data_IF_860209587730
#
_entry.id   IF_860209587730
#
_cell.length_a   1.000
_cell.length_b   1.000
_cell.length_c   1.000
_cell.angle_alpha   90.00
_cell.angle_beta   90.00
_cell.angle_gamma   90.00
#
_symmetry.space_group_name_H-M   'P 1'
#
loop_
_entity.id
_entity.type
_entity.pdbx_description
1 polymer ?
#
# COMPACT_ATOMS: atom_id res chain seq x y z
N UNK A 1 14.23 9.75 25.50
CA UNK A 1 15.02 9.95 24.02
C UNK A 1 14.48 10.63 22.73
N UNK A 2 14.48 12.26 23.05
CA UNK A 2 13.76 12.96 22.01
C UNK A 2 14.16 12.73 20.79
N UNK A 3 12.85 12.31 19.88
CA UNK A 3 13.19 12.27 18.50
C UNK A 3 14.16 13.67 17.81
N UNK A 4 15.02 13.16 17.54
CA UNK A 4 15.49 14.45 16.41
C UNK A 4 14.39 14.98 15.40
N UNK A 5 13.95 15.79 15.28
CA UNK A 5 13.03 17.06 15.18
C UNK A 5 13.07 16.71 13.13
N UNK A 6 13.49 16.00 12.53
CA UNK A 6 13.74 15.45 11.33
C UNK A 6 13.48 14.43 10.49
N UNK A 7 12.79 13.61 9.44
CA UNK A 7 12.95 12.89 8.84
C UNK A 7 13.62 11.87 8.36
N UNK A 8 14.05 10.83 8.32
CA UNK A 8 15.13 9.85 8.34
C UNK A 8 15.45 9.49 7.27
N UNK A 9 17.03 9.52 6.71
CA UNK A 9 17.28 9.26 5.38
C UNK A 9 16.23 8.49 4.57
N UNK A 10 15.84 7.69 5.38
CA UNK A 10 14.66 6.07 4.39
C UNK A 10 13.52 6.72 4.57
N UNK A 11 12.79 7.72 5.24
CA UNK A 11 11.52 8.65 4.89
C UNK A 11 11.84 9.26 3.67
N UNK A 12 12.83 10.29 3.60
CA UNK A 12 13.04 11.29 2.27
C UNK A 12 13.20 10.44 1.25
N UNK A 13 14.09 9.54 0.99
CA UNK A 13 14.04 8.62 0.00
C UNK A 13 12.95 8.46 -0.34
N UNK A 14 12.09 7.31 0.38
CA UNK A 14 10.80 6.96 -0.35
C UNK A 14 9.73 7.82 -0.45
N UNK A 15 9.78 9.38 0.12
CA UNK A 15 9.11 10.11 -0.56
C UNK A 15 9.58 11.02 -1.79
N UNK A 16 10.70 10.90 -1.83
CA UNK A 16 11.13 11.52 -3.04
C UNK A 16 10.69 10.55 -4.32
N UNK A 17 11.27 8.96 -3.67
CA UNK A 17 10.93 8.54 -4.72
C UNK A 17 9.83 8.04 -4.95
N UNK A 18 8.86 7.98 -4.25
CA UNK A 18 7.33 8.41 -4.80
C UNK A 18 6.86 9.64 -5.48
N UNK A 19 7.49 10.55 -5.21
CA UNK A 19 6.76 11.84 -5.48
C UNK A 19 7.84 11.95 -6.72
N UNK A 20 8.62 11.44 -7.15
CA UNK A 20 9.48 11.40 -8.60
C UNK A 20 8.82 10.08 -9.61
N UNK A 21 7.89 9.29 -9.05
CA UNK A 21 7.61 8.21 -9.93
C UNK A 21 6.38 9.14 -10.55
N UNK A 22 5.10 9.80 -9.43
CA UNK A 22 4.04 10.09 -9.49
C UNK A 22 4.44 11.14 -10.93
N UNK A 23 5.32 12.04 -10.31
CA UNK A 23 5.61 13.35 -11.24
C UNK A 23 6.22 12.84 -12.64
N UNK A 24 6.78 12.17 -12.57
CA UNK A 24 7.08 11.38 -13.76
C UNK A 24 6.01 11.00 -15.01
N UNK A 25 5.15 9.98 -14.00
CA UNK A 25 3.63 9.78 -14.55
C UNK A 25 2.85 10.70 -15.29
N UNK A 26 2.94 12.12 -14.33
CA UNK A 26 2.11 13.35 -14.77
C UNK A 26 2.56 13.78 -16.17
N UNK A 27 3.93 13.96 -15.61
CA UNK A 27 4.87 14.50 -16.67
C UNK A 27 4.57 13.88 -18.48
N UNK A 28 4.77 12.62 -18.34
CA UNK A 28 4.77 11.79 -19.59
C UNK A 28 3.11 11.61 -19.90
N UNK A 29 2.07 11.46 -19.22
CA UNK A 29 0.62 11.24 -19.40
C UNK A 29 0.40 12.86 -20.16
N UNK A 30 1.06 13.59 -19.97
CA UNK A 30 0.51 15.02 -20.77
C UNK A 30 1.30 15.51 -21.70
N UNK A 31 2.31 14.99 -22.10
CA UNK A 31 3.41 15.07 -23.36
C UNK A 31 2.79 13.87 -24.18
N UNK A 32 2.59 12.51 -23.78
CA UNK A 32 2.41 11.21 -24.91
C UNK A 32 1.94 10.33 -24.10
N UNK A 33 0.72 10.10 -24.01
CA UNK A 33 -0.43 9.16 -23.49
C UNK A 33 -0.23 7.89 -24.07
N UNK A 34 0.08 7.72 -25.23
CA UNK A 34 0.44 6.49 -25.45
C UNK A 34 2.03 5.98 -25.20
N UNK A 35 2.67 6.79 -24.86
CA UNK A 35 3.78 6.42 -23.77
C UNK A 35 3.95 5.70 -22.49
N UNK A 36 2.36 7.05 -22.24
CA UNK A 36 2.00 6.60 -20.31
C UNK A 36 1.40 5.24 -20.38
N UNK A 37 0.74 5.01 -21.41
CA UNK A 37 0.16 3.23 -21.17
C UNK A 37 0.28 2.39 -21.84
N UNK A 38 1.56 1.97 -22.48
CA UNK A 38 1.93 1.36 -23.12
C UNK A 38 3.61 0.95 -22.91
N UNK A 39 3.89 2.06 -21.97
CA UNK A 39 5.62 1.85 -21.77
C UNK A 39 5.45 2.19 -20.54
N UNK A 40 5.04 3.07 -19.82
CA UNK A 40 5.47 3.56 -18.45
C UNK A 40 4.24 2.76 -17.13
N UNK A 41 3.16 2.52 -17.47
CA UNK A 41 1.60 2.00 -16.72
C UNK A 41 1.59 0.65 -17.59
N UNK A 42 2.24 0.55 -18.26
CA UNK A 42 2.24 -1.43 -18.78
C UNK A 42 2.01 -2.11 -18.14
N UNK A 43 1.24 -3.10 -18.20
CA UNK A 43 1.50 -4.65 -17.26
C UNK A 43 2.63 -4.91 -17.39
N UNK A 44 3.08 -6.04 -16.40
CA UNK A 44 4.68 -6.07 -16.12
C UNK A 44 5.38 -5.08 -16.04
N UNK A 45 5.29 -3.96 -16.24
CA UNK A 45 6.17 -2.68 -16.56
C UNK A 45 6.44 -2.28 -15.62
N UNK A 46 7.11 -1.06 -15.30
CA UNK A 46 7.73 -0.96 -14.13
C UNK A 46 6.95 -0.49 -12.59
N UNK A 47 6.02 0.38 -12.81
CA UNK A 47 5.23 0.95 -12.00
C UNK A 47 3.98 -0.18 -11.47
N UNK A 48 3.70 -1.53 -12.02
CA UNK A 48 3.35 -2.48 -12.02
C UNK A 48 4.13 -3.27 -10.93
N UNK A 49 5.47 -4.06 -11.24
CA UNK A 49 6.27 -4.34 -10.31
C UNK A 49 6.61 -3.64 -9.21
N UNK A 50 6.48 -2.04 -9.66
CA UNK A 50 6.83 -1.32 -7.95
C UNK A 50 5.80 -1.88 -7.22
N UNK A 51 3.94 -1.86 -7.74
CA UNK A 51 3.53 -1.58 -6.56
C UNK A 51 3.60 -3.09 -5.60
N UNK A 52 4.62 -4.44 -5.98
CA UNK A 52 4.95 -5.63 -5.41
C UNK A 52 6.13 -4.91 -4.68
N UNK A 53 6.91 -4.24 -4.50
CA UNK A 53 8.12 -4.44 -3.61
C UNK A 53 7.77 -4.09 -2.33
N UNK A 54 7.24 -2.49 -2.28
CA UNK A 54 6.43 -2.03 -0.97
C UNK A 54 5.56 -2.92 -0.38
N UNK A 55 5.12 -3.89 -0.76
CA UNK A 55 3.97 -5.22 -0.74
C UNK A 55 4.56 -6.16 0.56
N UNK A 56 6.05 -6.44 -0.57
CA UNK A 56 6.74 -7.30 -0.36
C UNK A 56 7.49 -7.35 1.10
N UNK A 57 8.34 -6.00 1.14
CA UNK A 57 8.64 -5.03 2.74
C UNK A 57 8.00 -5.01 3.39
N UNK A 58 6.36 -4.73 3.51
CA UNK A 58 5.27 -4.53 4.29
C UNK A 58 5.37 -5.94 4.95
N UNK A 59 4.98 -6.91 4.57
CA UNK A 59 4.78 -7.94 4.59
C UNK A 59 6.40 -9.00 5.79
N UNK A 60 7.45 -8.62 4.65
CA UNK A 60 8.45 -9.35 5.56
C UNK A 60 8.76 -8.59 7.16
N UNK A 61 8.48 -7.22 7.26
CA UNK A 61 8.10 -6.58 8.24
C UNK A 61 7.79 -6.85 9.18
N UNK A 62 6.21 -6.87 8.66
CA UNK A 62 5.01 -7.24 9.65
C UNK A 62 5.47 -9.11 10.56
N UNK A 63 6.24 -9.75 9.44
CA UNK A 63 6.50 -11.09 10.25
C UNK A 63 7.76 -10.37 10.78
N UNK A 64 8.43 -9.52 10.62
CA UNK A 64 9.74 -9.61 11.62
C UNK A 64 9.15 -9.10 12.80
N UNK A 65 8.28 -8.32 13.32
CA UNK A 65 7.26 -7.58 14.09
C UNK A 65 7.04 -8.99 14.96
N UNK A 66 6.74 -9.20 13.97
CA UNK A 66 5.32 -10.70 14.73
C UNK A 66 6.04 -11.60 15.39
N UNK A 67 7.42 -12.13 14.86
CA UNK A 67 8.51 -13.43 15.64
C UNK A 67 9.47 -12.57 17.11
N UNK A 68 9.45 -11.10 16.98
CA UNK A 68 10.52 -10.52 17.67
C UNK A 68 9.79 -9.86 18.85
N UNK A 69 8.79 -9.84 18.46
CA UNK A 69 7.78 -9.97 20.03
C UNK A 69 7.44 -10.20 20.78
N UNK A 70 8.13 -10.26 21.97
CA UNK A 70 7.47 -10.75 23.11
C UNK A 70 6.40 -11.33 23.39
N UNK A 71 6.24 -12.59 24.07
CA UNK A 71 5.35 -13.55 24.37
C UNK A 71 3.61 -12.78 25.15
N UNK A 72 4.44 -11.69 25.70
CA UNK A 72 3.20 -10.46 26.16
C UNK A 72 2.70 -9.32 25.56
N UNK A 73 3.14 -9.65 24.11
CA UNK A 73 2.03 -8.79 23.25
C UNK A 73 0.76 -9.02 22.95
N UNK A 74 -0.14 -8.57 23.42
CA UNK A 74 -1.18 -9.17 23.45
C UNK A 74 -1.82 -9.67 21.75
N UNK A 75 -3.09 -10.55 22.56
CA UNK A 75 -3.34 -11.46 21.08
C UNK A 75 -3.76 -10.57 20.22
N UNK A 76 -4.12 -9.77 20.46
CA UNK A 76 -4.89 -8.58 19.33
C UNK A 76 -3.59 -7.71 18.69
N UNK A 77 -3.06 -7.41 18.95
CA UNK A 77 -1.20 -6.99 18.27
C UNK A 77 -1.27 -7.86 17.64
N UNK A 78 -0.88 -9.21 17.48
CA UNK A 78 -0.29 -10.32 16.97
C UNK A 78 -1.28 -10.72 15.23
N UNK A 79 -2.39 -10.54 15.86
CA UNK A 79 -3.20 -11.15 15.30
C UNK A 79 -3.02 -10.10 14.25
N UNK A 80 -3.50 -8.55 14.33
CA UNK A 80 -3.41 -7.43 13.43
C UNK A 80 -2.12 -6.96 13.07
N UNK A 81 -0.73 -7.77 13.45
CA UNK A 81 0.43 -7.92 12.28
C UNK A 81 0.17 -8.97 11.68
N UNK A 82 0.14 -10.39 11.50
CA UNK A 82 -0.41 -10.92 11.11
C UNK A 82 -1.52 -11.45 9.91
N UNK A 83 -2.49 -10.27 10.38
CA UNK A 83 -3.22 -9.97 9.26
C UNK A 83 -2.77 -9.19 8.49
N UNK A 84 -1.84 -7.92 8.50
CA UNK A 84 -1.14 -6.28 7.59
C UNK A 84 -0.12 -7.65 6.85
N UNK A 85 0.29 -9.05 7.23
CA UNK A 85 1.56 -9.80 6.85
C UNK A 85 0.48 -10.25 5.64
N UNK A 86 -0.13 -11.18 6.32
CA UNK A 86 -1.13 -11.78 5.20
C UNK A 86 -1.73 -10.88 4.03
N UNK A 87 -2.31 -9.51 4.53
CA UNK A 87 -3.18 -8.76 3.32
C UNK A 87 -2.05 -8.68 2.53
N UNK A 88 -0.86 -8.05 2.82
CA UNK A 88 0.14 -7.61 2.08
C UNK A 88 1.21 -8.87 1.19
N UNK A 89 1.11 -9.60 1.02
CA UNK A 89 1.29 -11.31 0.24
C UNK A 89 -0.26 -11.15 -0.35
N UNK A 90 -0.94 -11.25 0.09
CA UNK A 90 -2.24 -11.38 -1.07
C UNK A 90 -2.19 -10.51 -1.94
N UNK A 91 -2.28 -8.99 -1.65
CA UNK A 91 -1.93 -7.72 -2.60
C UNK A 91 -1.34 -8.10 -3.88
N UNK A 92 0.23 -8.51 -2.57
CA UNK A 92 1.34 -8.66 -3.45
C UNK A 92 1.33 -9.90 -4.89
N UNK A 93 0.65 -10.40 -4.55
CA UNK A 93 0.70 -12.29 -5.47
C UNK A 93 -0.19 -11.86 -6.25
N UNK A 94 -1.52 -10.97 -5.85
CA UNK A 94 -2.52 -10.76 -7.11
C UNK A 94 -2.11 -9.93 -7.95
N UNK A 95 -1.16 -8.60 -8.17
CA UNK A 95 -0.43 -7.83 -8.63
C UNK A 95 0.44 -8.95 -9.87
N UNK A 96 1.00 -9.76 -8.66
CA UNK A 96 2.21 -10.48 -10.11
C UNK A 96 1.01 -11.81 -10.64
N UNK A 97 0.14 -12.00 -10.06
CA UNK A 97 -1.11 -13.15 -10.84
C UNK A 97 -0.60 -14.19 -10.37
N UNK A 98 -0.25 -14.62 -8.94
CA UNK A 98 0.20 -15.89 -8.24
C UNK A 98 1.76 -16.15 -8.41
N UNK A 99 2.50 -15.70 -9.45
CA UNK A 99 3.48 -16.09 -10.11
C UNK A 99 3.45 -16.55 -11.13
N UNK A 100 1.79 -16.56 -12.13
CA UNK A 100 1.53 -17.58 -12.80
C UNK A 100 3.02 -17.79 -13.77
N UNK A 101 3.10 -16.26 -14.79
CA UNK A 101 4.47 -15.71 -15.11
C UNK A 101 5.43 -16.45 -15.26
N UNK A 102 6.01 -16.37 -14.36
CA UNK A 102 7.09 -17.17 -13.27
C UNK A 102 7.34 -18.11 -13.37
N UNK A 103 6.38 -19.06 -13.12
CA UNK A 103 6.24 -20.49 -12.98
C UNK A 103 5.35 -21.24 -14.99
N UNK A 104 5.29 -20.40 -15.61
CA UNK A 104 4.97 -20.54 -16.42
C UNK A 104 3.83 -21.78 -16.88
N UNK A 105 2.63 -21.28 -15.89
CA UNK A 105 1.60 -22.24 -15.56
C UNK A 105 0.51 -21.13 -16.61
N UNK A 106 -0.60 -22.28 -16.83
CA UNK A 106 -1.96 -21.68 -17.79
C UNK A 106 -3.04 -21.54 -16.55
N UNK A 107 -3.66 -20.36 -17.00
CA UNK A 107 -4.97 -19.75 -15.83
C UNK A 107 -5.98 -21.10 -16.63
N UNK A 108 -6.89 -21.43 -15.65
CA UNK A 108 -8.10 -22.09 -15.76
C UNK A 108 -8.91 -22.00 -17.10
N UNK A 109 -10.03 -22.32 -17.69
CA UNK A 109 -10.94 -21.64 -18.23
C UNK A 109 -11.57 -20.64 -17.93
N UNK A 110 -11.95 -21.15 -16.37
CA UNK A 110 -12.72 -19.31 -15.88
C UNK A 110 -11.99 -18.37 -16.03
N UNK A 111 -10.62 -18.05 -14.96
CA UNK A 111 -9.87 -17.24 -15.83
C UNK A 111 -9.65 -16.83 -17.18
N UNK A 112 -9.77 -17.57 -17.61
CA UNK A 112 -9.34 -17.18 -19.44
C UNK A 112 -10.61 -16.64 -19.79
N UNK A 113 -11.41 -17.16 -19.57
CA UNK A 113 -13.24 -16.04 -19.78
C UNK A 113 -13.34 -15.06 -19.14
N UNK A 114 -13.22 -14.92 -18.03
CA UNK A 114 -13.54 -13.40 -17.18
C UNK A 114 -12.89 -12.76 -16.53
N UNK A 115 -11.02 -13.45 -16.47
CA UNK A 115 -10.18 -12.27 -16.81
C UNK A 115 -9.96 -11.19 -17.92
N UNK A 116 -10.03 -10.01 -17.59
CA UNK A 116 -9.62 -9.09 -18.54
C UNK A 116 -7.83 -9.24 -19.23
N UNK A 117 -6.79 -9.98 -18.93
CA UNK A 117 -5.62 -10.18 -19.28
C UNK A 117 -5.66 -12.00 -19.43
N UNK A 118 -6.53 -12.78 -19.06
CA UNK A 118 -6.42 -14.20 -18.80
C UNK A 118 -5.79 -14.57 -17.78
N UNK A 119 -5.46 -13.99 -16.90
CA UNK A 119 -4.96 -14.50 -15.91
C UNK A 119 -5.10 -15.34 -14.43
N UNK A 120 -4.66 -15.73 -13.65
CA UNK A 120 -5.17 -16.56 -12.42
C UNK A 120 -5.27 -15.34 -11.41
N UNK A 121 -5.79 -14.57 -11.18
CA UNK A 121 -6.19 -13.10 -10.29
C UNK A 121 -7.03 -12.64 -10.24
N UNK A 122 -7.63 -12.39 -8.72
CA UNK A 122 -9.03 -11.73 -8.43
C UNK A 122 -8.97 -10.39 -9.38
N UNK A 123 -7.78 -9.78 -9.29
CA UNK A 123 -7.56 -8.20 -9.40
C UNK A 123 -7.70 -7.76 -11.01
N UNK A 124 -7.47 -8.50 -11.71
CA UNK A 124 -7.83 -8.34 -13.10
C UNK A 124 -9.32 -9.06 -13.78
N UNK A 125 -10.12 -9.88 -13.00
CA UNK A 125 -11.46 -9.96 -13.10
C UNK A 125 -12.27 -8.98 -13.64
N UNK A 126 -13.54 -9.53 -14.32
CA UNK A 126 -14.59 -8.63 -14.84
C UNK A 126 -15.83 -8.86 -14.91
N UNK A 127 -16.21 -8.13 -13.97
CA UNK A 127 -17.50 -8.61 -13.45
C UNK A 127 -18.60 -7.32 -13.54
N UNK A 128 -19.85 -7.84 -14.13
CA UNK A 128 -20.76 -6.99 -14.95
C UNK A 128 -19.93 -5.66 -15.77
N UNK A 129 -19.09 -6.22 -16.43
CA UNK A 129 -18.31 -5.37 -17.62
C UNK A 129 -17.61 -4.04 -17.11
N UNK A 130 -17.21 -4.48 -15.94
CA UNK A 130 -15.82 -3.51 -14.84
C UNK A 130 -14.93 -4.34 -14.39
N UNK A 131 -13.77 -4.27 -14.67
CA UNK A 131 -12.42 -4.54 -13.65
C UNK A 131 -12.55 -4.41 -11.70
N UNK A 132 -12.48 -5.42 -11.60
CA UNK A 132 -12.67 -5.66 -10.15
C UNK A 132 -11.70 -4.74 -9.32
N UNK A 133 -10.26 -4.52 -9.86
CA UNK A 133 -9.47 -3.01 -9.11
C UNK A 133 -10.08 -1.87 -9.68
N UNK A 134 -11.02 -1.66 -10.24
CA UNK A 134 -11.32 -0.29 -10.76
C UNK A 134 -12.73 -0.03 -9.29
N UNK A 135 -13.17 -1.38 -8.97
CA UNK A 135 -14.46 -1.63 -7.96
C UNK A 135 -13.93 -1.40 -6.56
N UNK A 136 -12.90 -2.26 -6.46
CA UNK A 136 -12.44 -2.37 -5.25
C UNK A 136 -11.57 -1.22 -5.03
N UNK A 137 -11.09 -0.36 -5.93
CA UNK A 137 -10.80 1.29 -5.47
C UNK A 137 -11.97 2.23 -5.79
N UNK A 138 -13.30 1.92 -5.54
CA UNK A 138 -14.36 2.51 -5.71
C UNK A 138 -14.68 3.24 -4.25
N UNK A 139 -15.45 4.52 -4.34
CA UNK A 139 -15.98 5.35 -3.08
C UNK A 139 -15.93 4.59 -1.54
N UNK A 140 -16.22 3.23 -1.68
CA UNK A 140 -16.24 2.61 -0.26
C UNK A 140 -14.28 2.48 0.44
N UNK A 141 -13.48 2.45 -0.18
CA UNK A 141 -11.94 2.47 -0.21
C UNK A 141 -11.57 3.82 -0.28
N UNK A 142 -12.26 4.59 -0.67
CA UNK A 142 -11.59 5.90 -0.77
C UNK A 142 -11.95 6.29 0.53
N UNK A 143 -13.23 5.70 0.62
CA UNK A 143 -14.05 6.53 2.50
C UNK A 143 -12.83 6.16 3.53
N UNK A 144 -12.65 4.54 3.45
CA UNK A 144 -12.11 4.05 4.60
C UNK A 144 -10.56 4.56 5.00
N UNK A 145 -10.15 4.65 3.62
CA UNK A 145 -8.11 5.38 3.95
C UNK A 145 -8.42 6.79 4.26
N UNK A 146 -9.44 7.38 3.65
CA UNK A 146 -10.12 8.96 4.13
C UNK A 146 -9.89 8.88 6.03
N UNK A 147 -10.53 8.01 6.57
CA UNK A 147 -11.32 7.87 7.74
C UNK A 147 -10.08 7.20 8.36
N UNK A 148 -9.20 6.39 7.76
CA UNK A 148 -8.05 5.89 8.64
C UNK A 148 -6.44 7.20 8.46
N UNK A 149 -6.81 7.92 7.61
CA UNK A 149 -5.43 9.01 7.54
C UNK A 149 -6.10 10.08 8.22
N UNK A 150 -7.10 10.56 8.46
CA UNK A 150 -7.63 11.84 9.05
C UNK A 150 -8.39 11.70 10.51
N UNK A 151 -9.75 10.63 10.33
CA UNK A 151 -10.32 10.16 11.59
C UNK A 151 -9.34 9.78 13.07
N UNK A 152 -8.81 9.03 12.04
CA UNK A 152 -8.04 7.91 12.91
C UNK A 152 -6.92 9.12 14.06
N UNK A 153 -6.18 9.21 13.72
CA UNK A 153 -5.13 10.14 13.95
C UNK A 153 -5.21 11.28 14.87
N UNK A 154 -6.61 11.88 15.10
CA UNK A 154 -7.47 13.11 15.17
C UNK A 154 -7.77 12.45 16.59
N UNK A 155 -8.70 11.30 16.70
CA UNK A 155 -8.99 11.02 17.58
C UNK A 155 -8.39 9.87 18.39
N UNK A 156 -7.28 9.50 18.58
CA UNK A 156 -6.12 8.89 18.78
C UNK A 156 -4.87 10.09 19.79
N UNK A 157 -4.96 11.13 19.04
CA UNK A 157 -4.51 12.12 19.97
C UNK A 157 -5.31 12.59 21.03
N UNK A 158 -6.80 12.48 20.89
CA UNK A 158 -7.39 13.67 21.60
C UNK A 158 -8.14 12.44 22.78
N UNK A 159 -8.57 11.19 22.32
CA UNK A 159 -8.99 10.25 23.54
C UNK A 159 -8.10 8.87 23.77
N UNK A 160 -7.70 9.00 25.08
CA UNK A 160 -7.42 7.99 25.47
C UNK A 160 -8.09 6.30 26.05
N UNK A 161 -8.84 6.50 25.54
CA UNK A 161 -9.73 5.07 25.04
C UNK A 161 -9.32 4.69 23.80
N UNK A 162 -9.63 5.13 22.57
CA UNK A 162 -9.18 5.27 21.10
C UNK A 162 -7.62 4.85 21.09
N UNK A 163 -6.62 5.44 21.97
CA UNK A 163 -5.62 5.64 22.29
C UNK A 163 -4.93 4.42 22.69
N UNK A 164 -5.77 3.40 23.60
CA UNK A 164 -5.64 2.02 24.49
C UNK A 164 -5.62 0.92 23.47
N UNK A 165 -7.27 1.48 22.77
CA UNK A 165 -7.87 0.48 21.95
C UNK A 165 -7.12 0.19 20.10
N UNK A 166 -6.50 1.23 19.68
CA UNK A 166 -5.62 1.29 18.52
C UNK A 166 -3.81 0.74 19.04
N UNK A 167 -3.34 0.95 20.01
CA UNK A 167 -2.25 0.18 20.61
C UNK A 167 -2.47 -1.30 21.07
N UNK A 168 -3.60 -1.32 21.71
CA UNK A 168 -3.71 -3.28 21.47
C UNK A 168 -4.05 -3.95 20.34
N UNK A 169 -4.32 -3.04 19.49
CA UNK A 169 -4.73 -3.50 18.29
C UNK A 169 -3.61 -3.60 17.90
N UNK A 170 -2.42 -3.10 18.06
CA UNK A 170 -1.27 -2.36 16.92
C UNK A 170 -1.33 -1.91 16.07
N UNK A 171 -2.74 -1.00 15.45
CA UNK A 171 -2.58 -0.34 14.39
C UNK A 171 -1.54 0.50 14.01
N UNK A 172 -0.94 0.50 13.05
CA UNK A 172 -0.10 1.83 12.37
C UNK A 172 -0.74 3.28 12.62
N UNK A 173 -0.66 4.14 13.54
CA UNK A 173 -1.25 5.73 12.90
C UNK A 173 -0.30 6.39 12.22
N UNK A 174 -0.71 6.98 11.04
CA UNK A 174 -0.27 7.71 9.96
C UNK A 174 0.15 9.22 10.76
N UNK A 175 1.08 9.59 10.42
CA UNK A 175 2.18 11.20 11.15
C UNK A 175 1.02 12.03 9.77
N UNK A 176 1.34 13.36 10.32
CA UNK A 176 0.52 14.46 9.77
C UNK A 176 1.54 14.74 8.58
N UNK A 177 2.64 14.58 7.87
CA UNK A 177 3.27 14.87 6.72
C UNK A 177 3.18 13.32 5.78
N UNK A 178 2.68 12.13 6.61
CA UNK A 178 2.41 10.82 5.17
C UNK A 178 0.57 10.84 4.94
N UNK A 179 -0.07 11.61 5.79
CA UNK A 179 -1.60 12.08 6.12
C UNK A 179 -1.49 13.01 4.11
N UNK A 180 -0.15 14.23 4.40
CA UNK A 180 -0.39 15.26 3.60
C UNK A 180 0.10 14.48 1.93
N UNK A 181 1.36 13.60 1.94
CA UNK A 181 1.69 12.87 0.88
C UNK A 181 0.31 11.96 0.17
N UNK A 182 -0.22 11.14 1.10
CA UNK A 182 -1.23 10.32 0.69
C UNK A 182 -2.46 11.72 -0.21
N UNK A 183 -2.49 12.78 0.57
CA UNK A 183 -3.47 14.21 -0.51
C UNK A 183 -3.09 14.31 -1.27
N UNK A 184 -1.89 14.69 -1.24
CA UNK A 184 -0.93 14.74 -2.37
C UNK A 184 -1.09 14.02 -3.76
N UNK A 185 -0.54 12.41 -3.12
CA UNK A 185 -0.96 11.45 -4.39
C UNK A 185 -2.73 11.42 -5.13
N UNK A 186 -3.43 11.39 -4.02
CA UNK A 186 -4.92 11.29 -4.67
C UNK A 186 -5.42 12.60 -5.09
N UNK A 187 -4.61 13.27 -5.10
CA UNK A 187 -4.82 14.62 -6.07
C UNK A 187 -4.10 15.06 -7.14
N UNK A 188 -2.99 14.17 -6.94
CA UNK A 188 -1.57 14.18 -8.63
C UNK A 188 -2.44 13.23 -9.66
N UNK A 189 -3.33 12.32 -9.44
CA UNK A 189 -3.66 11.32 -10.28
C UNK A 189 -4.95 11.76 -11.07
N UNK A 190 -5.33 13.02 -10.33
CA UNK A 190 -6.43 13.76 -11.01
C UNK A 190 -5.80 14.45 -12.53
N UNK A 191 -4.39 14.71 -12.10
CA UNK A 191 -3.49 15.22 -13.58
C UNK A 191 -3.49 14.33 -14.16
N UNK A 192 -3.47 13.35 -14.78
CA UNK A 192 -3.60 12.26 -15.19
C UNK A 192 -4.63 11.95 -16.34
N UNK A 193 -4.54 12.30 -17.43
CA UNK A 193 -5.37 12.28 -18.64
C UNK A 193 -5.66 11.01 -19.32
N UNK A 194 -5.63 9.62 -18.63
CA UNK A 194 -6.05 9.00 -19.12
C UNK A 194 -6.55 7.69 -17.87
N UNK A 195 -7.08 6.66 -18.52
CA UNK A 195 -8.31 5.58 -17.61
C UNK A 195 -7.34 4.84 -17.17
N UNK A 196 -5.89 4.63 -16.77
CA UNK A 196 -4.93 3.76 -16.36
C UNK A 196 -4.12 5.00 -15.08
N UNK A 197 -4.48 5.63 -14.88
CA UNK A 197 -4.23 6.66 -13.19
C UNK A 197 -4.35 5.74 -12.40
N UNK A 198 -5.30 4.62 -12.28
CA UNK A 198 -4.54 3.90 -11.39
C UNK A 198 -3.63 3.40 -10.68
N UNK A 199 -2.91 2.59 -11.99
CA UNK A 199 -1.72 2.08 -11.79
C UNK A 199 -1.02 3.11 -10.69
N UNK A 200 -0.87 4.36 -11.09
CA UNK A 200 0.38 5.40 -10.13
C UNK A 200 -0.56 5.71 -8.81
N UNK A 201 -2.24 5.30 -8.89
CA UNK A 201 -2.37 5.55 -7.42
C UNK A 201 -2.40 4.00 -6.92
N UNK A 202 -2.00 3.04 -7.35
CA UNK A 202 -1.56 1.86 -6.36
C UNK A 202 -0.09 1.99 -6.28
N UNK A 203 0.61 2.17 -7.17
CA UNK A 203 2.30 2.09 -6.86
C UNK A 203 2.27 3.36 -5.93
N UNK A 204 2.34 4.36 -5.66
CA UNK A 204 1.97 5.33 -5.17
C UNK A 204 1.77 4.70 -3.36
N UNK A 205 0.39 4.74 -2.87
CA UNK A 205 -0.41 4.28 -1.75
C UNK A 205 0.64 3.09 -1.28
N UNK A 206 0.76 2.07 -1.69
CA UNK A 206 1.83 0.77 -1.58
C UNK A 206 2.94 1.50 -0.56
N UNK A 207 3.58 2.33 -1.30
CA UNK A 207 4.48 3.36 -1.36
C UNK A 207 4.55 3.70 0.32
N UNK A 208 3.46 4.67 0.52
CA UNK A 208 3.35 5.36 1.05
C UNK A 208 2.51 4.32 2.26
N UNK A 209 2.16 3.23 2.11
CA UNK A 209 1.41 2.62 3.50
C UNK A 209 2.86 1.59 4.25
N UNK A 210 3.65 1.40 3.36
CA UNK A 210 5.21 1.02 3.72
C UNK A 210 5.58 2.24 4.82
N UNK A 211 5.72 3.34 4.07
CA UNK A 211 6.51 4.62 5.48
C UNK A 211 5.42 4.23 6.36
N UNK A 212 4.28 4.26 6.52
CA UNK A 212 3.61 4.61 7.78
C UNK A 212 3.51 3.47 8.55
N UNK A 213 3.79 2.24 7.71
CA UNK A 213 3.98 0.91 9.01
C UNK A 213 5.17 0.83 9.62
N UNK A 214 6.66 1.78 8.71
CA UNK A 214 8.00 1.75 9.18
C UNK A 214 7.87 2.83 9.97
N UNK A 215 7.19 3.75 10.05
CA UNK A 215 7.31 5.14 10.63
C UNK A 215 5.67 5.40 11.18
N UNK A 216 5.44 4.69 12.40
CA UNK A 216 4.12 5.30 12.79
C UNK A 216 4.22 6.32 13.61
N UNK A 217 2.87 7.05 13.75
CA UNK A 217 3.18 7.70 15.06
C UNK A 217 3.32 7.05 16.07
N UNK A 218 2.82 6.17 16.79
CA UNK A 218 3.14 5.24 17.36
C UNK A 218 4.19 4.28 17.64
N UNK A 219 5.33 4.40 16.87
CA UNK A 219 6.67 3.61 16.25
C UNK A 219 7.08 2.87 17.83
N UNK A 220 6.87 3.31 19.33
CA UNK A 220 7.30 2.95 20.08
C UNK A 220 6.69 1.17 20.48
N UNK A 221 5.57 1.27 19.84
CA UNK A 221 4.98 -0.21 20.04
C UNK A 221 5.73 -0.80 19.10
N UNK A 222 6.36 -0.94 17.94
CA UNK A 222 7.12 -1.65 17.22
C UNK A 222 8.31 -2.11 17.48
N UNK A 223 9.21 -1.24 17.90
CA UNK A 223 10.52 -1.58 18.44
C UNK A 223 10.74 -3.03 19.15
N UNK A 224 11.58 -3.76 18.46
CA UNK A 224 11.87 -4.94 19.57
C UNK A 224 12.66 -4.71 20.22
N UNK A 225 11.67 -5.94 21.44
CA UNK A 225 12.77 -5.61 23.26
C UNK A 225 14.31 -6.15 22.83
N UNK A 226 14.79 -5.06 23.21
CA UNK A 226 16.31 -5.32 23.61
C UNK A 226 16.42 -6.81 24.04
N UNK A 227 17.09 -7.64 23.39
CA UNK A 227 17.53 -9.15 23.84
C UNK A 227 18.84 -8.55 24.88
N UNK A 228 18.27 -8.12 26.39
CA UNK A 228 19.02 -8.58 27.24
C UNK A 228 19.22 -10.22 28.05
#
# INVERSE_FOLDING_TARGET
MLKPTGLSLLEILLLIFTATMVASGIVIANIDIQWFEEVYVVEDGFVENWTVVPLLIAAAYAIYVYRTKRKDAGWRFKLMVGMIALFSLFVAGEEISWGQRLLGHESSAFFREHNAQGETNLHNMVVGGKKINKIVFSQLLVGAVGCYLFVLPFFYRKHREVRQAVDAWGIPVPQFYQTVACCALFLSILLIPSGKNAEILEAGITSLFLLILLFPYNSQLYRATDVL
#
